data_IF_258244982098
#
_entry.id   IF_258244982098
#
_cell.length_a   1.000
_cell.length_b   1.000
_cell.length_c   1.000
_cell.angle_alpha   90.00
_cell.angle_beta   90.00
_cell.angle_gamma   90.00
#
_symmetry.space_group_name_H-M   'P 1'
#
loop_
_entity.id
_entity.type
_entity.pdbx_description
1 polymer ?
#
# COMPACT_ATOMS: atom_id res chain seq x y z
N UNK A 1 4.94 10.62 -2.88
CA UNK A 1 5.39 10.89 -3.98
C UNK A 1 5.18 12.40 -4.32
N UNK A 2 6.59 13.22 -4.56
CA UNK A 2 6.53 14.60 -4.76
C UNK A 2 6.10 14.84 -5.98
N UNK A 3 5.22 16.31 -6.12
CA UNK A 3 4.99 16.92 -6.88
C UNK A 3 5.37 18.36 -6.87
N UNK A 4 5.55 18.85 -8.42
CA UNK A 4 5.82 20.44 -8.14
C UNK A 4 4.91 21.58 -8.49
N UNK A 5 4.11 22.21 -8.26
CA UNK A 5 3.87 23.11 -9.28
C UNK A 5 4.08 23.88 -10.42
N UNK A 6 3.67 23.86 -11.28
CA UNK A 6 4.22 24.50 -12.39
C UNK A 6 3.89 25.58 -12.80
N UNK A 7 2.50 25.94 -12.20
CA UNK A 7 1.80 27.06 -11.75
C UNK A 7 1.32 27.78 -10.78
N UNK A 8 0.89 28.88 -10.54
CA UNK A 8 0.08 29.15 -8.92
C UNK A 8 -1.67 28.13 -8.84
N UNK A 9 -1.53 27.83 -8.29
CA UNK A 9 -2.89 27.04 -8.25
C UNK A 9 -3.41 26.51 -6.82
N UNK A 10 -5.19 26.16 -7.01
CA UNK A 10 -5.51 26.42 -5.41
C UNK A 10 -5.66 24.95 -5.02
N UNK A 11 -5.78 24.53 -4.31
CA UNK A 11 -5.69 22.83 -3.76
C UNK A 11 -6.13 22.57 -2.29
N UNK A 12 -7.52 22.09 -2.71
CA UNK A 12 -8.25 22.01 -1.14
C UNK A 12 -8.56 23.39 -0.57
N UNK A 13 -8.50 24.22 -1.06
CA UNK A 13 -9.00 25.81 -0.29
C UNK A 13 -7.05 26.58 -0.14
N UNK A 14 -5.81 25.75 -0.54
CA UNK A 14 -4.95 26.39 -0.36
C UNK A 14 -4.04 26.77 -1.44
N UNK A 15 -3.81 28.07 -1.27
CA UNK A 15 -2.96 28.26 -2.70
C UNK A 15 -1.64 28.01 -2.53
N UNK A 16 -1.32 27.51 -3.55
CA UNK A 16 0.46 27.25 -4.06
C UNK A 16 0.61 28.04 -4.96
N UNK A 17 1.92 28.48 -4.65
CA UNK A 17 2.80 29.06 -5.25
C UNK A 17 3.54 28.25 -6.48
N UNK A 18 3.65 28.89 -7.59
CA UNK A 18 4.92 28.29 -8.91
C UNK A 18 5.88 27.64 -8.31
N UNK A 19 6.94 26.38 -8.23
CA UNK A 19 7.54 26.07 -7.18
C UNK A 19 7.26 25.14 -6.20
N UNK A 20 6.14 25.17 -5.42
CA UNK A 20 5.84 24.67 -4.12
C UNK A 20 5.68 23.33 -4.55
N UNK A 21 6.92 22.62 -3.59
CA UNK A 21 6.38 21.59 -3.60
C UNK A 21 5.28 20.57 -2.43
N UNK A 22 4.85 19.67 -3.51
CA UNK A 22 3.24 18.88 -2.74
C UNK A 22 3.89 17.53 -2.26
N UNK A 23 3.60 16.97 -1.45
CA UNK A 23 3.69 15.68 -0.92
C UNK A 23 2.58 14.60 -0.28
N UNK A 24 2.16 14.02 -1.70
CA UNK A 24 1.26 12.93 -1.40
C UNK A 24 2.06 11.52 -0.68
N UNK A 25 1.64 11.51 0.12
CA UNK A 25 1.68 10.08 1.26
C UNK A 25 0.87 9.09 1.28
N UNK A 26 1.16 8.10 0.58
CA UNK A 26 0.15 7.12 0.30
C UNK A 26 0.08 5.98 1.77
N UNK A 27 1.16 6.20 2.25
CA UNK A 27 0.98 5.20 3.42
C UNK A 27 0.09 6.13 4.67
N UNK A 28 -0.23 7.36 4.90
CA UNK A 28 -0.22 8.14 5.61
C UNK A 28 -2.19 7.88 4.99
N UNK A 29 -2.43 8.33 4.13
CA UNK A 29 -3.69 7.81 2.98
C UNK A 29 -4.63 6.60 3.61
N UNK A 30 -3.56 5.64 3.18
CA UNK A 30 -4.05 4.51 3.25
C UNK A 30 -4.34 4.16 4.95
N UNK A 31 -4.05 4.40 5.99
CA UNK A 31 -4.46 4.31 7.05
C UNK A 31 -4.80 5.36 7.48
N UNK A 32 -6.04 6.34 6.85
CA UNK A 32 -6.33 7.44 7.67
C UNK A 32 -8.10 7.11 7.99
N UNK A 33 -8.21 7.06 9.16
CA UNK A 33 -9.73 6.85 9.82
C UNK A 33 -10.61 7.48 9.14
N UNK A 34 -10.59 8.91 8.87
CA UNK A 34 -11.73 9.50 8.31
C UNK A 34 -11.88 8.79 6.62
N UNK A 35 -11.12 7.59 6.26
CA UNK A 35 -11.67 7.30 4.83
C UNK A 35 -11.88 5.39 5.04
N UNK A 36 -10.84 5.11 5.82
CA UNK A 36 -10.48 3.82 6.48
C UNK A 36 -11.26 3.53 7.88
N UNK A 37 -12.16 2.29 8.21
CA UNK A 37 -12.54 2.16 9.48
C UNK A 37 -11.34 0.64 9.73
N UNK A 38 -10.98 0.78 10.89
CA UNK A 38 -9.77 0.07 11.51
C UNK A 38 -9.37 0.40 10.67
N UNK A 39 -8.02 1.48 10.20
CA UNK A 39 -7.05 1.49 9.00
C UNK A 39 -5.65 1.23 9.47
N UNK A 40 -5.52 0.46 10.43
CA UNK A 40 -4.67 -0.49 11.36
C UNK A 40 -4.65 -2.16 11.20
N UNK A 41 -5.58 -2.51 10.80
CA UNK A 41 -6.13 -3.87 10.79
C UNK A 41 -6.19 -4.51 9.70
N UNK A 42 -5.40 -5.90 9.98
CA UNK A 42 -5.40 -6.51 8.37
C UNK A 42 -6.43 -6.90 7.96
N UNK A 43 -7.35 -6.24 6.60
CA UNK A 43 -8.39 -6.70 6.45
C UNK A 43 -8.70 -6.88 4.76
N UNK A 44 -8.60 -7.97 4.35
CA UNK A 44 -8.54 -8.57 3.21
C UNK A 44 -9.85 -8.50 2.20
N UNK A 45 -10.69 -8.34 2.68
CA UNK A 45 -12.13 -8.54 2.96
C UNK A 45 -12.33 -6.85 1.93
N UNK A 46 -11.68 -6.27 2.46
CA UNK A 46 -12.31 -4.62 2.24
C UNK A 46 -11.95 -4.68 0.28
N UNK A 47 -11.48 -5.55 -0.15
CA UNK A 47 -10.87 -5.38 -1.45
C UNK A 47 -11.84 -6.56 -2.02
N UNK A 48 -12.85 -7.31 -1.99
CA UNK A 48 -13.67 -8.04 -2.17
C UNK A 48 -14.86 -7.30 -3.06
N UNK A 49 -15.42 -8.00 -4.63
CA UNK A 49 -16.06 -7.30 -5.36
C UNK A 49 -17.18 -6.67 -4.30
N UNK A 50 -18.11 -7.32 -3.69
CA UNK A 50 -19.15 -6.72 -2.92
C UNK A 50 -18.94 -5.73 -1.83
N UNK A 51 -17.54 -5.40 -1.17
CA UNK A 51 -17.14 -3.80 -0.84
C UNK A 51 -16.26 -3.18 -1.49
N UNK A 52 -16.46 -3.08 -3.25
CA UNK A 52 -15.77 -2.29 -4.35
C UNK A 52 -16.13 -0.47 -3.55
N UNK A 53 -18.09 -0.37 -4.02
CA UNK A 53 -18.81 0.12 -3.57
C UNK A 53 -18.47 1.29 -2.37
N UNK A 54 -17.63 0.80 -1.62
CA UNK A 54 -17.08 1.19 0.39
C UNK A 54 -15.62 1.79 0.01
N UNK A 55 -15.38 1.21 -1.50
CA UNK A 55 -14.02 2.09 -1.51
C UNK A 55 -14.10 3.49 -1.97
N UNK A 56 -13.45 4.07 -1.34
CA UNK A 56 -13.67 5.88 -1.45
C UNK A 56 -12.39 5.85 -2.99
N UNK A 57 -13.08 6.25 -4.15
CA UNK A 57 -12.28 6.89 -5.09
C UNK A 57 -11.16 7.73 -4.59
N UNK A 58 -9.77 7.62 -4.77
CA UNK A 58 -8.51 8.17 -4.68
C UNK A 58 -7.98 7.94 -2.65
N UNK A 59 -8.69 7.46 -2.42
CA UNK A 59 -8.29 7.03 -1.22
C UNK A 59 -7.25 5.76 -1.03
N UNK A 60 -6.86 4.54 -1.98
CA UNK A 60 -6.66 3.81 -1.95
C UNK A 60 -5.02 4.00 -3.86
N UNK A 61 -4.11 4.45 -3.47
CA UNK A 61 -3.04 4.82 -4.97
C UNK A 61 -2.32 3.87 -4.28
N UNK A 62 -1.87 2.79 -3.91
CA UNK A 62 -0.72 1.87 -4.10
C UNK A 62 0.84 2.14 -4.97
N UNK A 63 0.22 2.18 -6.46
CA UNK A 63 0.99 2.28 -7.59
C UNK A 63 0.50 3.90 -7.84
N UNK A 64 0.06 5.02 -7.26
CA UNK A 64 -0.43 6.11 -7.63
C UNK A 64 -1.24 6.44 -8.52
N UNK A 65 -1.90 7.47 -8.89
CA UNK A 65 -3.05 7.71 -9.74
C UNK A 65 -2.12 8.79 -11.14
N UNK A 66 -3.37 8.93 -11.96
CA UNK A 66 -3.20 9.94 -13.27
C UNK A 66 -2.09 9.65 -14.35
N UNK A 67 -1.95 10.20 -14.53
CA UNK A 67 -0.59 10.65 -15.90
C UNK A 67 0.90 9.95 -15.09
N UNK A 68 0.93 9.70 -14.05
CA UNK A 68 1.99 9.72 -13.31
C UNK A 68 1.60 8.21 -12.39
N UNK A 69 1.05 7.51 -12.75
CA UNK A 69 0.75 6.59 -12.52
C UNK A 69 2.29 5.10 -12.71
N UNK A 70 2.42 3.89 -11.64
CA UNK A 70 3.81 3.42 -12.18
C UNK A 70 3.44 2.84 -12.72
N UNK A 71 4.37 2.51 -13.84
CA UNK A 71 4.24 2.04 -15.48
C UNK A 71 3.95 0.26 -14.97
N UNK A 72 4.65 -0.04 -13.96
CA UNK A 72 4.89 -1.52 -13.57
C UNK A 72 3.81 -2.13 -13.20
N UNK A 73 2.58 -1.11 -12.81
CA UNK A 73 1.30 -1.59 -11.27
C UNK A 73 1.32 -3.41 -12.15
N UNK A 74 0.58 -3.04 -13.64
CA UNK A 74 0.01 -4.86 -13.86
C UNK A 74 1.24 -5.57 -13.46
N UNK A 75 2.16 -5.34 -14.09
CA UNK A 75 3.17 -6.67 -13.77
C UNK A 75 3.52 -7.09 -12.34
N UNK A 76 3.68 -5.73 -11.44
CA UNK A 76 3.61 -5.97 -9.92
C UNK A 76 2.82 -6.82 -9.36
N UNK A 77 1.69 -6.65 -9.57
CA UNK A 77 0.16 -7.29 -9.38
C UNK A 77 0.18 -8.60 -9.74
N UNK A 78 0.43 -9.19 -10.90
CA UNK A 78 0.35 -10.19 -11.18
C UNK A 78 1.65 -11.11 -10.65
N UNK A 79 2.65 -10.49 -10.80
CA UNK A 79 3.81 -11.08 -10.27
C UNK A 79 3.43 -11.44 -8.81
N UNK A 80 2.72 -10.69 -7.84
CA UNK A 80 2.85 -10.57 -6.53
C UNK A 80 1.62 -11.77 -6.36
N UNK A 81 0.62 -12.02 -6.83
CA UNK A 81 -0.57 -13.08 -6.70
C UNK A 81 -0.07 -14.53 -7.02
N UNK A 82 0.58 -14.82 -8.28
CA UNK A 82 1.33 -15.85 -8.68
C UNK A 82 2.26 -15.96 -7.45
N UNK A 83 3.38 -15.45 -7.18
CA UNK A 83 4.13 -15.74 -6.10
C UNK A 83 3.49 -16.20 -4.64
N UNK A 84 2.58 -15.59 -4.57
CA UNK A 84 1.85 -15.72 -3.13
C UNK A 84 0.98 -16.93 -3.32
N UNK A 85 0.04 -16.90 -4.32
CA UNK A 85 -0.16 -18.17 -4.82
C UNK A 85 -0.11 -19.63 -4.55
N UNK A 86 1.71 -19.49 -5.51
CA UNK A 86 2.20 -20.78 -5.12
C UNK A 86 2.85 -20.71 -3.54
N UNK A 87 3.38 -20.11 -2.74
CA UNK A 87 3.47 -20.19 -1.46
C UNK A 87 2.34 -20.77 -0.65
N UNK A 88 1.20 -19.86 -0.51
CA UNK A 88 0.88 -20.52 0.28
C UNK A 88 -0.17 -21.75 -0.28
N UNK A 89 0.00 -22.23 -1.16
CA UNK A 89 -0.20 -23.42 -1.88
C UNK A 89 1.01 -24.51 -1.17
N UNK A 90 2.19 -24.07 -0.97
CA UNK A 90 3.21 -25.32 -0.65
C UNK A 90 3.33 -25.23 0.44
N UNK A 91 3.23 -23.73 1.25
CA UNK A 91 3.79 -23.95 2.75
C UNK A 91 2.35 -23.23 3.57
N UNK A 92 2.59 -23.94 5.05
CA UNK A 92 2.18 -22.86 6.37
C UNK A 92 3.35 -22.02 6.66
N UNK A 93 2.66 -20.73 7.23
CA UNK A 93 3.75 -19.80 7.69
C UNK A 93 3.76 -19.45 9.03
N UNK A 94 4.09 -19.62 9.54
CA UNK A 94 4.04 -18.67 11.09
C UNK A 94 5.44 -17.96 11.56
N UNK A 95 4.99 -16.55 12.27
CA UNK A 95 5.71 -15.49 13.04
C UNK A 95 6.60 -16.21 13.58
N UNK A 96 7.64 -16.45 13.97
CA UNK A 96 8.50 -16.55 14.92
C UNK A 96 8.18 -16.01 16.06
N UNK A 97 8.10 -16.18 17.57
CA UNK A 97 7.62 -15.76 18.53
C UNK A 97 8.58 -14.75 18.82
N UNK A 98 7.58 -13.65 19.76
CA UNK A 98 8.27 -12.57 19.68
C UNK A 98 8.84 -11.52 19.04
N UNK A 99 8.64 -11.80 17.35
CA UNK A 99 8.45 -10.65 16.96
C UNK A 99 7.56 -9.57 16.77
N UNK A 100 8.26 -8.65 16.03
CA UNK A 100 7.36 -7.57 16.00
C UNK A 100 8.12 -7.01 15.04
N UNK A 101 7.29 -6.92 13.90
CA UNK A 101 7.44 -6.46 12.58
C UNK A 101 6.82 -4.76 12.35
N UNK A 102 7.88 -4.02 11.99
CA UNK A 102 7.85 -2.92 12.41
C UNK A 102 7.85 -1.82 11.06
N UNK A 103 7.46 -1.05 10.22
CA UNK A 103 7.34 -0.43 8.95
C UNK A 103 8.81 0.42 8.79
N UNK A 104 9.63 0.22 8.13
CA UNK A 104 10.47 1.29 7.68
C UNK A 104 10.42 2.41 6.36
N UNK A 105 10.96 3.40 6.83
CA UNK A 105 10.42 4.22 5.10
C UNK A 105 11.81 4.38 4.75
N UNK A 106 11.40 3.94 3.47
CA UNK A 106 12.93 4.05 2.31
C UNK A 106 12.26 4.52 1.13
N UNK A 107 12.75 4.33 0.19
CA UNK A 107 12.48 4.57 -1.04
C UNK A 107 10.67 3.81 -1.49
N UNK A 108 10.90 2.63 -1.02
CA UNK A 108 9.53 2.05 -0.53
C UNK A 108 9.42 1.82 0.61
N UNK A 109 8.13 1.06 1.48
CA UNK A 109 7.74 1.05 3.03
C UNK A 109 8.15 -0.43 2.67
N UNK A 110 9.39 -1.06 3.61
CA UNK A 110 9.39 -2.15 3.99
C UNK A 110 9.68 -2.52 5.47
N UNK A 111 9.89 -3.79 6.00
CA UNK A 111 10.00 -4.04 7.31
C UNK A 111 11.50 -3.82 7.91
N UNK A 112 11.66 -3.34 9.09
CA UNK A 112 13.18 -2.30 9.27
C UNK A 112 13.80 -3.12 9.65
N UNK A 113 13.09 -4.80 10.29
CA UNK A 113 14.30 -5.60 11.01
C UNK A 113 13.92 -7.31 9.61
N UNK A 114 14.42 -8.02 10.00
CA UNK A 114 14.47 -8.87 9.50
C UNK A 114 12.88 -9.86 9.70
N UNK A 115 12.54 -10.33 8.84
CA UNK A 115 11.27 -11.00 9.36
C UNK A 115 11.72 -12.53 8.95
N UNK A 116 11.39 -13.27 10.42
CA UNK A 116 11.69 -15.06 10.30
C UNK A 116 10.45 -15.34 10.84
N UNK A 117 10.68 -16.24 9.71
CA UNK A 117 9.36 -16.98 9.48
C UNK A 117 9.36 -19.13 9.90
N UNK A 118 8.58 -19.58 10.26
CA UNK A 118 9.05 -21.09 10.52
C UNK A 118 7.98 -21.48 9.46
N UNK A 119 8.13 -22.23 8.67
CA UNK A 119 7.96 -22.76 7.55
C UNK A 119 7.49 -24.06 7.33
N UNK A 120 6.52 -25.17 7.24
CA UNK A 120 6.36 -26.01 7.14
C UNK A 120 5.86 -26.39 5.64
N UNK A 121 6.30 -27.33 5.04
CA UNK A 121 5.90 -27.59 3.65
C UNK A 121 4.36 -28.53 4.01
N UNK A 122 3.57 -28.24 3.51
CA UNK A 122 2.13 -28.95 3.38
C UNK A 122 2.45 -30.37 2.64
N UNK A 123 1.54 -31.16 3.23
CA UNK A 123 1.97 -32.74 2.67
C UNK A 123 0.80 -32.46 1.78
N UNK A 124 0.95 -33.07 0.36
CA UNK A 124 0.10 -32.97 -0.98
C UNK A 124 -0.93 -34.11 -0.52
#
# INVERSE_FOLDING_TARGET
>A
MPRVALREATVAGRRLRKGALVMIAPWTLHRNGKWWSDPHAFRPERFLPENEDALIQGAYIPFGQGPHTCVGAGFAQTESVLILAELVRQFDWLLSPGQTVRPAARMTTRPADQVMLHVRHLAA
#
